data_IF_653243517838
#
_entry.id   IF_653243517838
#
_cell.length_a   1.000
_cell.length_b   1.000
_cell.length_c   1.000
_cell.angle_alpha   90.00
_cell.angle_beta   90.00
_cell.angle_gamma   90.00
#
_symmetry.space_group_name_H-M   'P 1'
#
loop_
_entity.id
_entity.type
_entity.pdbx_description
1 polymer ?
#
# COMPACT_ATOMS: atom_id res chain seq x y z
N UNK A 1 -2.44 -14.08 0.21
CA UNK A 1 -2.36 -12.84 1.06
C UNK A 1 -2.82 -11.79 0.90
N UNK A 2 -3.63 -11.08 1.28
CA UNK A 2 -4.13 -9.27 0.80
C UNK A 2 -3.30 -8.67 1.63
N UNK A 3 -2.53 -7.70 1.17
CA UNK A 3 -2.00 -6.59 1.64
C UNK A 3 -2.64 -5.49 1.06
N UNK A 4 -3.27 -4.77 2.14
CA UNK A 4 -3.80 -3.17 2.80
C UNK A 4 -3.14 -2.25 2.44
N UNK A 5 -2.68 -1.47 1.90
CA UNK A 5 -2.12 0.31 1.76
C UNK A 5 -2.52 1.14 2.86
N UNK A 6 -2.15 1.90 3.66
CA UNK A 6 -2.96 3.22 3.61
C UNK A 6 -1.79 3.93 3.76
N UNK A 7 -2.00 4.80 2.66
CA UNK A 7 -1.19 6.38 1.99
C UNK A 7 -1.59 7.71 2.94
N UNK A 8 -1.19 7.98 3.92
CA UNK A 8 -1.34 9.20 4.08
C UNK A 8 0.03 10.35 3.85
N UNK A 9 -0.62 11.45 4.44
CA UNK A 9 0.31 12.60 4.17
C UNK A 9 1.27 12.86 4.57
N UNK A 10 2.12 11.85 5.65
CA UNK A 10 2.99 12.12 6.81
C UNK A 10 2.97 10.43 6.74
N UNK A 11 2.77 9.59 6.54
CA UNK A 11 3.02 8.05 7.26
C UNK A 11 2.11 7.32 6.03
N UNK A 12 2.63 5.99 5.87
CA UNK A 12 2.01 5.21 5.18
C UNK A 12 2.21 3.90 5.93
N UNK A 13 0.72 3.38 6.05
CA UNK A 13 0.82 1.77 7.00
C UNK A 13 0.69 1.00 6.05
N UNK A 14 1.04 -0.02 6.40
CA UNK A 14 0.90 -0.92 5.70
C UNK A 14 0.44 -2.77 6.52
N UNK A 15 -0.36 -3.67 6.03
CA UNK A 15 -0.78 -4.58 6.83
C UNK A 15 -1.15 -5.83 5.42
N UNK A 16 -0.59 -7.04 6.16
CA UNK A 16 -0.63 -8.31 5.80
C UNK A 16 -1.92 -9.00 5.73
N UNK A 17 -3.08 -9.56 5.39
CA UNK A 17 -3.79 -10.42 6.29
C UNK A 17 -3.94 -11.46 5.00
N UNK A 18 -3.96 -12.91 6.21
CA UNK A 18 -4.50 -13.93 5.22
C UNK A 18 -5.75 -14.29 6.34
N UNK A 19 -6.59 -14.58 5.48
CA UNK A 19 -8.17 -14.33 5.59
C UNK A 19 -8.52 -13.51 6.61
N UNK A 20 -9.02 -14.18 7.61
CA UNK A 20 -9.27 -12.60 8.57
C UNK A 20 -8.30 -12.57 9.80
N UNK A 21 -7.33 -12.86 9.56
CA UNK A 21 -5.85 -12.89 10.81
C UNK A 21 -5.36 -11.54 10.26
N UNK A 22 -4.76 -10.68 10.85
CA UNK A 22 -3.15 -9.69 10.41
C UNK A 22 -2.01 -10.94 10.83
N UNK A 23 -1.45 -10.76 9.79
CA UNK A 23 -0.39 -12.08 9.71
C UNK A 23 1.31 -10.86 10.35
N UNK A 24 1.32 -9.60 9.54
CA UNK A 24 2.56 -8.74 9.56
C UNK A 24 1.64 -6.51 9.26
N UNK A 25 2.37 -5.99 9.66
CA UNK A 25 2.22 -4.93 9.77
C UNK A 25 2.90 -3.87 9.90
N UNK A 26 3.27 -2.54 9.09
CA UNK A 26 3.97 -1.80 9.47
C UNK A 26 3.85 -0.75 8.87
N UNK A 27 4.76 0.68 8.98
CA UNK A 27 4.52 1.61 8.59
C UNK A 27 6.37 2.08 8.62
N UNK A 28 6.15 3.53 7.63
CA UNK A 28 7.18 4.07 7.19
C UNK A 28 6.86 5.71 7.15
N UNK A 29 7.80 6.66 7.14
CA UNK A 29 7.51 7.68 6.56
C UNK A 29 6.97 7.87 4.67
N UNK A 30 5.90 8.98 4.40
CA UNK A 30 5.35 8.84 3.13
C UNK A 30 6.64 9.52 2.49
N UNK A 31 7.69 10.07 3.24
CA UNK A 31 8.82 10.85 2.55
C UNK A 31 9.60 9.53 2.09
N UNK A 32 9.93 9.02 3.19
CA UNK A 32 10.95 7.47 2.63
C UNK A 32 10.34 7.03 1.66
N UNK A 33 9.20 6.17 1.66
CA UNK A 33 8.80 5.72 0.50
C UNK A 33 8.91 6.84 -0.91
N UNK A 34 8.65 7.54 -0.90
CA UNK A 34 8.69 8.66 -1.86
C UNK A 34 10.35 8.50 -2.69
N UNK A 35 11.52 7.89 -1.60
CA UNK A 35 12.59 8.02 -2.06
C UNK A 35 13.26 7.03 -2.27
N UNK A 36 12.62 5.48 -1.21
CA UNK A 36 13.18 4.70 -2.04
C UNK A 36 12.42 3.60 -1.68
N UNK A 37 10.62 3.87 -2.20
CA UNK A 37 9.80 3.05 -2.27
C UNK A 37 9.29 2.44 -1.18
N UNK A 38 7.82 2.00 -1.00
CA UNK A 38 7.89 1.18 0.47
C UNK A 38 8.56 -0.20 0.78
N UNK A 39 8.99 -0.53 2.14
CA UNK A 39 9.54 -1.56 2.47
C UNK A 39 8.58 -2.55 3.12
N UNK A 40 8.32 -3.85 2.04
CA UNK A 40 7.24 -4.87 2.67
C UNK A 40 8.16 -6.12 3.04
N UNK A 41 7.79 -7.07 3.42
CA UNK A 41 8.48 -8.06 4.09
C UNK A 41 8.21 -8.92 2.67
N UNK A 42 9.92 -9.98 2.34
CA UNK A 42 9.99 -10.52 1.07
C UNK A 42 9.29 -12.05 1.73
N UNK A 43 9.49 -12.64 0.35
CA UNK A 43 8.99 -13.87 0.38
C UNK A 43 7.71 -14.34 0.82
N UNK A 44 6.66 -13.32 0.67
CA UNK A 44 5.17 -13.59 1.26
C UNK A 44 4.59 -13.68 -0.06
N UNK A 45 3.44 -14.27 -0.57
CA UNK A 45 2.85 -14.63 -1.36
C UNK A 45 1.52 -13.90 -1.26
N UNK A 46 1.47 -12.56 -2.21
CA UNK A 46 -0.01 -11.66 -2.61
C UNK A 46 -0.49 -11.83 -3.26
N UNK A 47 -2.01 -12.26 -3.13
CA UNK A 47 -2.65 -12.56 -3.94
C UNK A 47 -3.37 -11.53 -4.46
N UNK A 48 -3.52 -10.06 -3.90
CA UNK A 48 -4.39 -8.68 -3.99
C UNK A 48 -3.48 -7.56 -2.88
N UNK A 49 -3.52 -6.55 -3.87
CA UNK A 49 -3.35 -5.51 -2.75
C UNK A 49 -4.67 -4.20 -2.96
N UNK A 50 -4.75 -3.66 -1.68
CA UNK A 50 -5.58 -2.99 -1.83
C UNK A 50 -5.14 -2.24 -1.17
N UNK A 51 -5.32 -0.57 -1.94
CA UNK A 51 -4.54 0.69 -1.47
C UNK A 51 -5.54 1.61 -1.60
N UNK A 52 -5.66 2.41 0.12
CA UNK A 52 -6.13 3.56 0.06
C UNK A 52 -5.41 4.79 0.12
N UNK A 53 -5.56 5.36 -0.26
CA UNK A 53 -4.81 7.08 -0.64
C UNK A 53 -4.95 8.68 -0.32
N UNK A 54 -4.70 9.39 0.41
CA UNK A 54 -5.27 10.34 0.07
C UNK A 54 -3.73 11.57 -0.23
N UNK A 55 -2.50 10.94 -0.64
CA UNK A 55 -1.96 11.60 -1.16
C UNK A 55 -1.98 12.02 -2.38
N UNK A 56 -0.72 12.42 -3.43
CA UNK A 56 -0.89 13.09 -4.22
C UNK A 56 -1.12 11.77 -5.71
N UNK A 57 -1.19 11.95 -6.74
CA UNK A 57 -1.49 11.14 -7.76
C UNK A 57 -0.36 10.74 -8.26
N UNK A 58 0.69 10.92 -8.09
CA UNK A 58 2.04 11.04 -8.57
C UNK A 58 2.62 9.66 -7.85
N UNK A 59 2.40 9.87 -6.37
CA UNK A 59 2.78 8.73 -5.46
C UNK A 59 2.16 7.93 -5.63
N UNK A 60 0.91 7.83 -5.96
CA UNK A 60 -0.06 6.92 -5.79
C UNK A 60 0.18 5.95 -7.27
N UNK A 61 0.77 6.66 -8.14
CA UNK A 61 0.79 5.84 -9.48
C UNK A 61 2.42 5.21 -9.46
N UNK A 62 3.43 6.09 -8.74
CA UNK A 62 4.30 5.06 -8.55
C UNK A 62 4.08 4.54 -7.79
N UNK A 63 3.85 4.33 -6.65
CA UNK A 63 3.45 2.99 -5.69
C UNK A 63 2.47 1.85 -6.63
N UNK A 64 1.69 1.89 -7.35
CA UNK A 64 0.88 0.72 -7.98
C UNK A 64 1.52 0.19 -8.89
N UNK A 65 2.73 1.22 -9.67
CA UNK A 65 3.57 0.52 -10.52
C UNK A 65 4.47 -0.14 -9.92
N UNK A 66 5.01 -0.06 -8.62
CA UNK A 66 6.02 -0.68 -7.93
C UNK A 66 5.22 -1.85 -6.83
N UNK A 67 3.53 -2.14 -6.92
CA UNK A 67 3.40 -3.11 -6.24
C UNK A 67 2.68 -4.30 -7.54
N UNK A 68 2.61 -3.84 -8.55
CA UNK A 68 2.62 -4.51 -9.55
C UNK A 68 3.99 -5.58 -10.35
N UNK A 69 4.58 -4.72 -10.61
CA UNK A 69 6.10 -5.21 -10.98
C UNK A 69 6.68 -5.94 -9.57
N UNK A 70 6.33 -5.83 -8.33
CA UNK A 70 7.49 -6.77 -7.14
C UNK A 70 6.30 -7.66 -7.02
N UNK A 71 5.03 -7.83 -6.89
CA UNK A 71 4.17 -8.79 -6.55
C UNK A 71 3.05 -9.72 -7.84
N UNK A 72 3.37 -9.18 -9.04
CA UNK A 72 2.61 -9.48 -10.20
C UNK A 72 1.23 -9.64 -9.38
N UNK A 73 0.92 -8.81 -8.53
CA UNK A 73 -0.62 -9.13 -8.13
C UNK A 73 -1.69 -7.96 -8.82
N UNK A 74 -3.48 -8.80 -8.46
CA UNK A 74 -4.02 -7.29 -8.62
C UNK A 74 -4.14 -6.26 -7.88
N UNK A 75 -4.17 -5.28 -7.81
CA UNK A 75 -3.94 -3.58 -7.42
C UNK A 75 -5.19 -3.22 -7.27
N UNK A 76 -6.15 -2.82 -5.91
CA UNK A 76 -7.37 -2.06 -6.36
C UNK A 76 -6.80 -1.05 -5.66
N UNK A 77 -7.09 0.17 -6.14
CA UNK A 77 -7.11 1.56 -5.24
C UNK A 77 -8.49 2.10 -5.35
N UNK A 78 -8.87 2.43 -3.52
CA UNK A 78 -9.82 2.98 -3.34
C UNK A 78 -9.61 4.70 -3.14
N UNK A 79 -9.92 5.03 -3.59
CA UNK A 79 -9.78 6.90 -3.15
C UNK A 79 -10.45 7.20 -2.15
N UNK A 80 -10.06 7.66 -0.77
CA UNK A 80 -10.55 8.27 0.17
C UNK A 80 -10.97 9.56 0.24
N UNK A 81 -12.45 10.35 -0.52
CA UNK A 81 -12.27 11.36 -0.38
C UNK A 81 -12.60 12.25 0.46
N UNK A 82 -11.66 13.47 0.73
CA UNK A 82 -11.38 14.14 1.72
C UNK A 82 -13.05 14.53 1.97
N UNK A 83 -13.45 14.81 0.37
CA UNK A 83 -14.51 15.68 1.27
C UNK A 83 -16.21 14.97 1.02
N UNK A 84 -16.20 14.10 1.23
CA UNK A 84 -16.93 12.82 0.80
C UNK A 84 -17.53 13.35 2.37
N UNK A 85 -17.65 14.32 2.74
CA UNK A 85 -18.57 14.78 3.53
C UNK A 85 -19.64 15.52 3.14
#
# INVERSE_FOLDING_TARGET
MILDIDVGNSYVKWRLTDGAEVCQSGSQTTKSMGDGGLELPVGVSISQVRLSSVAKDSLQSDLVAQMKAQFKAEVTVARVSSNAA
#
